data_IF_806991155693
#
_entry.id   IF_806991155693
#
_cell.length_a   1.000
_cell.length_b   1.000
_cell.length_c   1.000
_cell.angle_alpha   90.00
_cell.angle_beta   90.00
_cell.angle_gamma   90.00
#
_symmetry.space_group_name_H-M   'P 1'
#
loop_
_entity.id
_entity.type
_entity.pdbx_description
1 polymer ?
2 polymer ?
3 non-polymer ?
4 non-polymer ?
5 non-polymer ?
6 water ?
#
# COMPACT_ATOMS: atom_id res chain seq x y z
N UNK A 1 -7.17 4.53 23.96
CA UNK A 1 -7.04 3.25 23.21
C UNK A 1 -6.45 2.16 24.06
N UNK A 2 -6.61 0.91 23.62
CA UNK A 2 -6.19 -0.23 24.42
C UNK A 2 -4.68 -0.28 24.63
N UNK A 3 -3.90 0.41 23.79
CA UNK A 3 -2.46 0.46 23.94
C UNK A 3 -1.97 1.68 24.69
N UNK A 4 -2.88 2.49 25.24
CA UNK A 4 -2.51 3.73 25.88
C UNK A 4 -1.67 3.55 27.13
N UNK A 5 -1.76 2.41 27.79
CA UNK A 5 -0.99 2.20 29.01
C UNK A 5 0.39 1.60 28.77
N UNK A 6 0.71 1.21 27.55
CA UNK A 6 1.99 0.57 27.25
C UNK A 6 3.02 1.59 26.77
N UNK A 7 4.24 1.48 27.29
CA UNK A 7 5.35 2.30 26.83
C UNK A 7 5.53 2.21 25.33
N UNK A 8 5.85 3.36 24.72
CA UNK A 8 6.15 3.39 23.29
C UNK A 8 7.21 2.35 22.92
N UNK A 9 8.29 2.26 23.71
CA UNK A 9 9.35 1.34 23.33
C UNK A 9 8.87 -0.10 23.43
N UNK A 10 7.96 -0.37 24.35
CA UNK A 10 7.43 -1.73 24.50
C UNK A 10 6.54 -2.08 23.33
N UNK A 11 5.76 -1.10 22.85
CA UNK A 11 4.93 -1.31 21.67
C UNK A 11 5.79 -1.65 20.45
N UNK A 12 6.89 -0.93 20.27
CA UNK A 12 7.79 -1.20 19.15
C UNK A 12 8.41 -2.59 19.29
N UNK A 13 8.86 -2.92 20.51
CA UNK A 13 9.45 -4.24 20.74
C UNK A 13 8.45 -5.36 20.44
N UNK A 14 7.19 -5.17 20.84
CA UNK A 14 6.19 -6.21 20.61
C UNK A 14 5.77 -6.27 19.15
N UNK A 15 5.74 -5.12 18.47
CA UNK A 15 5.52 -5.14 17.02
C UNK A 15 6.56 -6.02 16.32
N UNK A 16 7.82 -5.94 16.74
CA UNK A 16 8.86 -6.76 16.13
C UNK A 16 8.67 -8.23 16.46
N UNK A 17 8.25 -8.53 17.69
CA UNK A 17 7.92 -9.91 18.05
C UNK A 17 6.73 -10.43 17.24
N UNK A 18 5.69 -9.61 17.12
CA UNK A 18 4.54 -9.99 16.30
C UNK A 18 4.94 -10.27 14.86
N UNK A 19 5.82 -9.45 14.30
CA UNK A 19 6.32 -9.72 12.95
C UNK A 19 7.00 -11.09 12.87
N UNK A 20 7.85 -11.42 13.85
CA UNK A 20 8.53 -12.72 13.83
C UNK A 20 7.54 -13.87 13.95
N UNK A 21 6.45 -13.66 14.67
CA UNK A 21 5.43 -14.68 14.87
C UNK A 21 4.37 -14.65 13.78
N UNK A 22 4.52 -13.76 12.79
CA UNK A 22 3.53 -13.59 11.73
C UNK A 22 2.15 -13.32 12.29
N UNK A 23 2.11 -12.51 13.35
CA UNK A 23 0.86 -12.07 13.98
C UNK A 23 0.58 -10.62 13.56
N UNK A 24 0.11 -10.46 12.33
CA UNK A 24 0.10 -9.13 11.73
C UNK A 24 -1.00 -8.26 12.31
N UNK A 25 -2.12 -8.84 12.71
CA UNK A 25 -3.16 -8.04 13.36
C UNK A 25 -2.63 -7.44 14.66
N UNK A 26 -1.94 -8.25 15.46
CA UNK A 26 -1.31 -7.75 16.66
C UNK A 26 -0.28 -6.68 16.30
N UNK A 27 0.52 -6.96 15.28
CA UNK A 27 1.59 -6.04 14.88
C UNK A 27 1.01 -4.68 14.53
N UNK A 28 -0.07 -4.67 13.76
CA UNK A 28 -0.75 -3.42 13.42
C UNK A 28 -1.27 -2.70 14.66
N UNK A 29 -1.92 -3.43 15.56
CA UNK A 29 -2.42 -2.81 16.78
C UNK A 29 -1.28 -2.18 17.59
N UNK A 30 -0.15 -2.88 17.73
CA UNK A 30 0.97 -2.30 18.46
C UNK A 30 1.49 -1.04 17.76
N UNK A 31 1.58 -1.06 16.43
CA UNK A 31 2.12 0.10 15.74
C UNK A 31 1.13 1.27 15.74
N UNK A 32 -0.17 1.00 15.64
CA UNK A 32 -1.16 2.05 15.84
C UNK A 32 -0.97 2.69 17.22
N UNK A 33 -0.78 1.85 18.25
CA UNK A 33 -0.56 2.38 19.58
C UNK A 33 0.68 3.26 19.63
N UNK A 34 1.75 2.83 18.95
CA UNK A 34 2.98 3.60 18.91
C UNK A 34 2.76 4.95 18.22
N UNK A 35 2.08 4.94 17.07
CA UNK A 35 1.81 6.19 16.36
C UNK A 35 1.06 7.15 17.28
N UNK A 36 0.09 6.62 18.02
CA UNK A 36 -0.77 7.45 18.87
C UNK A 36 -0.06 8.02 20.08
N UNK A 37 1.19 7.64 20.34
CA UNK A 37 1.97 8.33 21.36
C UNK A 37 2.34 9.75 20.96
N UNK A 38 2.21 10.11 19.68
CA UNK A 38 2.31 11.48 19.23
C UNK A 38 3.67 11.89 18.72
N UNK A 39 4.65 11.00 18.80
CA UNK A 39 5.98 11.31 18.29
C UNK A 39 6.15 10.76 16.87
N UNK A 40 7.01 11.42 16.11
CA UNK A 40 7.27 10.95 14.75
C UNK A 40 7.92 9.57 14.77
N UNK A 41 7.75 8.84 13.69
CA UNK A 41 8.32 7.50 13.57
C UNK A 41 9.67 7.57 12.87
N UNK A 42 10.59 6.71 13.31
CA UNK A 42 11.84 6.54 12.60
C UNK A 42 11.62 5.76 11.30
N UNK A 43 12.67 5.67 10.49
CA UNK A 43 12.61 4.88 9.27
C UNK A 43 12.21 3.43 9.56
N UNK A 44 12.86 2.80 10.54
CA UNK A 44 12.54 1.42 10.88
C UNK A 44 11.11 1.29 11.38
N UNK A 45 10.64 2.26 12.17
CA UNK A 45 9.28 2.21 12.68
C UNK A 45 8.25 2.39 11.56
N UNK A 46 8.52 3.24 10.58
CA UNK A 46 7.61 3.38 9.45
C UNK A 46 7.49 2.05 8.71
N UNK A 47 8.60 1.33 8.56
CA UNK A 47 8.57 0.04 7.88
C UNK A 47 7.71 -0.96 8.64
N UNK A 48 7.81 -0.96 9.98
CA UNK A 48 6.97 -1.84 10.78
C UNK A 48 5.48 -1.50 10.60
N UNK A 49 5.14 -0.23 10.64
CA UNK A 49 3.77 0.20 10.41
C UNK A 49 3.28 -0.29 9.06
N UNK A 50 4.07 -0.11 8.00
CA UNK A 50 3.59 -0.42 6.66
C UNK A 50 3.45 -1.92 6.46
N UNK A 51 4.40 -2.70 6.98
CA UNK A 51 4.35 -4.14 6.79
C UNK A 51 3.17 -4.74 7.55
N UNK A 52 2.91 -4.23 8.76
CA UNK A 52 1.80 -4.76 9.55
C UNK A 52 0.49 -4.62 8.79
N UNK A 53 0.15 -3.38 8.40
CA UNK A 53 -1.14 -3.14 7.75
C UNK A 53 -1.19 -3.73 6.35
N UNK A 54 -0.05 -3.77 5.66
CA UNK A 54 -0.01 -4.39 4.35
C UNK A 54 -0.43 -5.84 4.41
N UNK A 55 0.04 -6.55 5.44
CA UNK A 55 -0.31 -7.96 5.55
C UNK A 55 -1.75 -8.16 6.04
N UNK A 56 -2.24 -7.30 6.92
CA UNK A 56 -3.64 -7.41 7.35
C UNK A 56 -4.55 -7.22 6.15
N UNK A 57 -4.39 -6.09 5.43
CA UNK A 57 -5.28 -5.80 4.32
C UNK A 57 -5.03 -6.77 3.18
N UNK A 58 -3.80 -7.28 3.05
CA UNK A 58 -3.52 -8.23 1.99
C UNK A 58 -4.35 -9.49 2.12
N UNK A 59 -4.47 -9.99 3.34
CA UNK A 59 -5.29 -11.16 3.57
C UNK A 59 -6.76 -10.87 3.32
N UNK A 60 -7.21 -9.68 3.72
CA UNK A 60 -8.60 -9.31 3.47
C UNK A 60 -8.86 -9.17 1.98
N UNK A 61 -7.92 -8.58 1.25
CA UNK A 61 -8.08 -8.42 -0.20
C UNK A 61 -8.15 -9.79 -0.88
N UNK A 62 -7.26 -10.70 -0.49
CA UNK A 62 -7.27 -12.02 -1.12
C UNK A 62 -8.60 -12.72 -0.87
N UNK A 63 -9.12 -12.63 0.36
CA UNK A 63 -10.41 -13.22 0.66
C UNK A 63 -11.54 -12.54 -0.10
N UNK A 64 -11.51 -11.21 -0.18
CA UNK A 64 -12.53 -10.49 -0.92
C UNK A 64 -12.54 -10.93 -2.37
N UNK A 65 -11.37 -11.09 -2.97
CA UNK A 65 -11.31 -11.51 -4.36
C UNK A 65 -11.90 -12.89 -4.55
N UNK A 66 -11.62 -13.82 -3.63
CA UNK A 66 -12.19 -15.16 -3.72
C UNK A 66 -13.72 -15.10 -3.68
N UNK A 67 -14.26 -14.33 -2.73
CA UNK A 67 -15.71 -14.26 -2.56
C UNK A 67 -16.36 -13.52 -3.72
N UNK A 68 -15.77 -12.41 -4.16
CA UNK A 68 -16.34 -11.67 -5.28
C UNK A 68 -16.39 -12.54 -6.53
N UNK A 69 -15.36 -13.34 -6.77
CA UNK A 69 -15.36 -14.26 -7.90
C UNK A 69 -16.51 -15.26 -7.81
N UNK A 70 -16.73 -15.81 -6.61
CA UNK A 70 -17.84 -16.74 -6.42
C UNK A 70 -19.16 -16.02 -6.63
N UNK A 71 -19.24 -14.77 -6.18
CA UNK A 71 -20.47 -13.99 -6.34
C UNK A 71 -20.76 -13.72 -7.79
N UNK A 72 -19.76 -13.31 -8.57
CA UNK A 72 -20.04 -12.95 -9.96
C UNK A 72 -20.51 -14.17 -10.74
N UNK A 73 -19.91 -15.34 -10.50
CA UNK A 73 -20.36 -16.52 -11.21
C UNK A 73 -21.80 -16.90 -10.81
N UNK A 74 -22.21 -16.56 -9.58
CA UNK A 74 -23.57 -16.85 -9.14
C UNK A 74 -24.57 -15.99 -9.89
N UNK A 75 -24.09 -14.93 -10.54
CA UNK A 75 -24.93 -14.02 -11.30
C UNK A 75 -24.78 -14.21 -12.81
N UNK A 76 -24.13 -15.29 -13.23
CA UNK A 76 -24.10 -15.64 -14.64
C UNK A 76 -25.37 -16.39 -15.03
N UNK A 77 -25.74 -16.26 -16.30
CA UNK A 77 -26.84 -17.06 -16.84
C UNK A 77 -26.57 -18.54 -16.63
N UNK A 78 -27.61 -19.27 -16.21
CA UNK A 78 -27.49 -20.68 -15.91
C UNK A 78 -27.12 -20.99 -14.47
N UNK A 79 -26.68 -19.99 -13.70
CA UNK A 79 -26.27 -20.23 -12.33
C UNK A 79 -27.49 -20.41 -11.45
N UNK A 80 -27.48 -21.48 -10.63
CA UNK A 80 -28.57 -21.77 -9.72
C UNK A 80 -28.63 -20.73 -8.61
N UNK A 81 -29.84 -20.29 -8.30
CA UNK A 81 -30.04 -19.33 -7.22
C UNK A 81 -29.73 -19.99 -5.88
N UNK A 82 -28.98 -19.28 -5.04
CA UNK A 82 -28.51 -19.84 -3.79
C UNK A 82 -28.76 -18.95 -2.58
N UNK A 83 -29.44 -17.84 -2.76
CA UNK A 83 -29.77 -16.99 -1.65
C UNK A 83 -28.74 -15.91 -1.44
N UNK A 84 -28.91 -15.18 -0.35
CA UNK A 84 -28.10 -13.97 -0.14
C UNK A 84 -26.76 -14.22 0.53
N UNK A 85 -26.39 -15.46 0.82
CA UNK A 85 -25.27 -15.72 1.70
C UNK A 85 -23.95 -15.28 1.10
N UNK A 86 -23.74 -15.52 -0.19
CA UNK A 86 -22.46 -15.12 -0.79
C UNK A 86 -22.30 -13.61 -0.75
N UNK A 87 -23.33 -12.88 -1.17
CA UNK A 87 -23.29 -11.42 -1.09
C UNK A 87 -23.08 -10.97 0.36
N UNK A 88 -23.81 -11.56 1.30
CA UNK A 88 -23.70 -11.15 2.69
C UNK A 88 -22.28 -11.31 3.19
N UNK A 89 -21.66 -12.45 2.90
CA UNK A 89 -20.34 -12.72 3.47
C UNK A 89 -19.28 -11.87 2.77
N UNK A 90 -19.41 -11.69 1.46
CA UNK A 90 -18.54 -10.76 0.75
C UNK A 90 -18.63 -9.36 1.33
N UNK A 91 -19.87 -8.90 1.61
CA UNK A 91 -20.05 -7.60 2.26
C UNK A 91 -19.39 -7.56 3.63
N UNK A 92 -19.44 -8.64 4.39
CA UNK A 92 -18.81 -8.67 5.71
C UNK A 92 -17.31 -8.45 5.61
N UNK A 93 -16.64 -9.23 4.74
CA UNK A 93 -15.22 -9.06 4.50
C UNK A 93 -14.93 -7.67 3.97
N UNK A 94 -15.75 -7.20 3.03
CA UNK A 94 -15.55 -5.88 2.44
C UNK A 94 -15.58 -4.79 3.51
N UNK A 95 -16.56 -4.85 4.41
CA UNK A 95 -16.68 -3.85 5.45
C UNK A 95 -15.50 -3.88 6.39
N UNK A 96 -15.02 -5.08 6.73
CA UNK A 96 -13.84 -5.20 7.57
C UNK A 96 -12.63 -4.58 6.88
N UNK A 97 -12.46 -4.89 5.59
CA UNK A 97 -11.37 -4.32 4.80
C UNK A 97 -11.44 -2.79 4.78
N UNK A 98 -12.62 -2.24 4.49
CA UNK A 98 -12.77 -0.79 4.50
C UNK A 98 -12.43 -0.19 5.88
N UNK A 99 -12.78 -0.91 6.94
CA UNK A 99 -12.49 -0.40 8.28
C UNK A 99 -11.01 -0.30 8.54
N UNK A 100 -10.25 -1.28 8.06
CA UNK A 100 -8.81 -1.25 8.20
C UNK A 100 -8.21 -0.12 7.37
N UNK A 101 -8.63 0.01 6.12
CA UNK A 101 -8.19 1.13 5.29
C UNK A 101 -8.49 2.46 5.97
N UNK A 102 -9.71 2.59 6.49
CA UNK A 102 -10.09 3.85 7.17
C UNK A 102 -9.20 4.09 8.37
N UNK A 103 -8.87 3.04 9.09
CA UNK A 103 -7.98 3.21 10.26
C UNK A 103 -6.60 3.70 9.83
N UNK A 104 -6.03 3.11 8.77
CA UNK A 104 -4.73 3.55 8.29
C UNK A 104 -4.80 4.99 7.82
N UNK A 105 -5.82 5.31 7.02
CA UNK A 105 -5.94 6.67 6.51
C UNK A 105 -6.10 7.66 7.65
N UNK A 106 -6.80 7.28 8.71
CA UNK A 106 -6.94 8.16 9.85
C UNK A 106 -5.63 8.41 10.55
N UNK A 107 -4.78 7.37 10.67
CA UNK A 107 -3.46 7.57 11.25
C UNK A 107 -2.62 8.50 10.40
N UNK A 108 -2.65 8.29 9.08
CA UNK A 108 -1.87 9.14 8.20
C UNK A 108 -2.31 10.58 8.31
N UNK A 109 -3.61 10.79 8.47
CA UNK A 109 -4.13 12.15 8.59
C UNK A 109 -4.03 12.72 10.00
N UNK A 110 -3.68 11.89 11.00
CA UNK A 110 -3.68 12.29 12.41
C UNK A 110 -2.50 11.60 13.12
N UNK A 111 -1.30 12.15 13.00
CA UNK A 111 -1.01 13.34 12.21
C UNK A 111 0.33 13.09 11.49
N UNK A 112 0.52 11.86 11.01
CA UNK A 112 1.81 11.48 10.43
C UNK A 112 2.17 12.38 9.27
N UNK A 113 1.26 12.56 8.32
CA UNK A 113 1.59 13.36 7.14
C UNK A 113 1.83 14.81 7.54
N UNK A 114 1.01 15.34 8.44
CA UNK A 114 1.15 16.75 8.80
C UNK A 114 2.57 17.07 9.30
N UNK A 115 3.15 16.19 10.11
CA UNK A 115 4.42 16.48 10.76
C UNK A 115 5.63 15.97 9.98
N UNK A 116 5.42 15.30 8.85
CA UNK A 116 6.49 14.70 8.09
C UNK A 116 7.06 15.76 7.15
N UNK A 117 8.28 16.19 7.43
CA UNK A 117 8.94 17.20 6.62
C UNK A 117 10.03 16.63 5.73
N UNK A 118 10.77 15.64 6.24
CA UNK A 118 11.81 15.02 5.43
C UNK A 118 11.19 14.26 4.26
N UNK A 119 11.86 14.29 3.11
CA UNK A 119 11.30 13.63 1.93
C UNK A 119 11.04 12.16 2.17
N UNK A 120 11.95 11.49 2.89
CA UNK A 120 11.82 10.05 3.07
C UNK A 120 10.59 9.68 3.89
N UNK A 121 10.20 10.52 4.86
CA UNK A 121 8.98 10.24 5.61
C UNK A 121 7.75 10.71 4.84
N UNK A 122 7.81 11.91 4.26
CA UNK A 122 6.63 12.45 3.58
C UNK A 122 6.23 11.61 2.39
N UNK A 123 7.20 11.18 1.57
CA UNK A 123 6.86 10.36 0.42
C UNK A 123 6.34 9.01 0.86
N UNK A 124 6.97 8.43 1.88
CA UNK A 124 6.51 7.17 2.45
C UNK A 124 5.04 7.23 2.86
N UNK A 125 4.66 8.28 3.60
CA UNK A 125 3.29 8.34 4.10
C UNK A 125 2.30 8.65 2.98
N UNK A 126 2.68 9.51 2.04
CA UNK A 126 1.78 9.81 0.93
C UNK A 126 1.60 8.60 0.02
N UNK A 127 2.65 7.82 -0.18
CA UNK A 127 2.50 6.55 -0.87
C UNK A 127 1.53 5.65 -0.14
N UNK A 128 1.65 5.53 1.17
CA UNK A 128 0.70 4.74 1.94
C UNK A 128 -0.72 5.24 1.74
N UNK A 129 -0.90 6.56 1.72
CA UNK A 129 -2.23 7.12 1.53
C UNK A 129 -2.79 6.74 0.16
N UNK A 130 -1.97 6.86 -0.90
CA UNK A 130 -2.42 6.39 -2.18
C UNK A 130 -2.74 4.91 -2.19
N UNK A 131 -1.91 4.10 -1.53
CA UNK A 131 -2.13 2.65 -1.52
C UNK A 131 -3.47 2.30 -0.87
N UNK A 132 -3.80 2.90 0.27
CA UNK A 132 -5.03 2.49 0.95
C UNK A 132 -6.27 3.09 0.30
N UNK A 133 -6.18 4.25 -0.33
CA UNK A 133 -7.30 4.67 -1.18
C UNK A 133 -7.44 3.71 -2.38
N UNK A 134 -6.33 3.22 -2.91
CA UNK A 134 -6.42 2.25 -3.99
C UNK A 134 -7.13 0.98 -3.53
N UNK A 135 -6.80 0.48 -2.33
CA UNK A 135 -7.46 -0.73 -1.84
C UNK A 135 -8.93 -0.46 -1.65
N UNK A 136 -9.28 0.75 -1.21
CA UNK A 136 -10.70 1.11 -1.14
C UNK A 136 -11.32 1.14 -2.54
N UNK A 137 -10.56 1.61 -3.52
CA UNK A 137 -11.10 1.70 -4.88
C UNK A 137 -11.39 0.34 -5.46
N UNK A 138 -10.64 -0.67 -5.06
CA UNK A 138 -10.80 -2.01 -5.63
C UNK A 138 -12.17 -2.57 -5.32
N UNK A 139 -12.75 -2.19 -4.20
CA UNK A 139 -14.06 -2.70 -3.77
C UNK A 139 -15.16 -1.67 -3.92
N UNK A 140 -14.85 -0.46 -4.37
CA UNK A 140 -15.86 0.58 -4.51
C UNK A 140 -16.68 0.41 -5.78
N UNK A 141 -17.93 0.81 -5.70
CA UNK A 141 -18.84 0.77 -6.84
C UNK A 141 -19.61 2.09 -6.98
N UNK A 144 -19.11 7.32 -6.00
CA UNK A 144 -18.29 6.90 -4.86
C UNK A 144 -16.89 6.47 -5.29
N UNK A 145 -16.86 5.53 -6.25
CA UNK A 145 -15.58 5.00 -6.71
C UNK A 145 -14.72 6.08 -7.35
N UNK A 146 -15.32 6.97 -8.13
CA UNK A 146 -14.54 8.03 -8.78
C UNK A 146 -13.84 8.91 -7.76
N UNK A 147 -14.55 9.30 -6.69
CA UNK A 147 -13.96 10.14 -5.68
C UNK A 147 -12.80 9.44 -4.98
N UNK A 148 -12.95 8.14 -4.72
CA UNK A 148 -11.88 7.39 -4.09
C UNK A 148 -10.68 7.27 -5.02
N UNK A 149 -10.94 7.03 -6.30
CA UNK A 149 -9.86 6.98 -7.28
C UNK A 149 -9.14 8.31 -7.35
N UNK A 150 -9.89 9.41 -7.28
CA UNK A 150 -9.26 10.72 -7.35
C UNK A 150 -8.38 10.96 -6.13
N UNK A 151 -8.81 10.48 -4.96
CA UNK A 151 -8.03 10.65 -3.74
C UNK A 151 -6.73 9.87 -3.82
N UNK A 152 -6.80 8.65 -4.33
CA UNK A 152 -5.59 7.87 -4.52
C UNK A 152 -4.63 8.59 -5.47
N UNK A 153 -5.15 9.05 -6.62
CA UNK A 153 -4.32 9.73 -7.60
C UNK A 153 -3.65 10.96 -7.02
N UNK A 154 -4.39 11.76 -6.26
CA UNK A 154 -3.84 13.00 -5.71
C UNK A 154 -2.70 12.68 -4.74
N UNK A 155 -2.87 11.64 -3.90
CA UNK A 155 -1.83 11.28 -2.93
C UNK A 155 -0.59 10.75 -3.64
N UNK A 156 -0.79 9.85 -4.61
CA UNK A 156 0.35 9.34 -5.37
C UNK A 156 1.08 10.48 -6.09
N UNK A 157 0.33 11.43 -6.67
CA UNK A 157 0.94 12.50 -7.45
C UNK A 157 1.79 13.40 -6.56
N UNK A 158 1.30 13.78 -5.38
CA UNK A 158 2.10 14.60 -4.48
C UNK A 158 3.34 13.86 -4.04
N UNK A 159 3.21 12.55 -3.76
CA UNK A 159 4.37 11.74 -3.43
C UNK A 159 5.36 11.71 -4.58
N UNK A 160 4.86 11.55 -5.82
CA UNK A 160 5.73 11.50 -6.98
C UNK A 160 6.49 12.81 -7.13
N UNK A 161 5.80 13.95 -6.98
CA UNK A 161 6.45 15.23 -7.19
C UNK A 161 7.60 15.44 -6.20
N UNK A 162 7.38 15.07 -4.94
CA UNK A 162 8.43 15.19 -3.93
C UNK A 162 9.58 14.25 -4.25
N UNK A 163 9.26 13.00 -4.57
CA UNK A 163 10.29 11.99 -4.75
C UNK A 163 11.21 12.35 -5.90
N UNK A 164 10.65 12.90 -6.98
CA UNK A 164 11.50 13.25 -8.12
C UNK A 164 12.37 14.47 -7.82
N UNK A 165 11.90 15.35 -6.94
CA UNK A 165 12.70 16.52 -6.58
C UNK A 165 13.78 16.18 -5.56
N UNK A 166 13.47 15.26 -4.64
CA UNK A 166 14.27 15.11 -3.44
C UNK A 166 14.98 13.78 -3.29
N UNK A 167 14.71 12.81 -4.15
CA UNK A 167 15.30 11.49 -4.02
C UNK A 167 15.97 11.05 -5.31
N UNK A 168 17.06 10.28 -5.24
CA UNK A 168 17.67 9.73 -6.45
C UNK A 168 16.78 8.65 -7.06
N UNK A 169 16.94 8.38 -8.36
CA UNK A 169 16.03 7.46 -9.03
C UNK A 169 16.02 6.06 -8.47
N UNK A 170 17.12 5.63 -7.83
CA UNK A 170 17.19 4.28 -7.30
C UNK A 170 16.76 4.20 -5.84
N UNK A 171 16.30 5.30 -5.24
CA UNK A 171 15.82 5.23 -3.86
C UNK A 171 14.67 4.23 -3.78
N UNK A 172 14.73 3.25 -2.87
CA UNK A 172 13.68 2.22 -2.87
C UNK A 172 12.27 2.77 -2.65
N UNK A 173 12.12 3.81 -1.82
CA UNK A 173 10.79 4.37 -1.62
C UNK A 173 10.30 5.02 -2.90
N UNK A 174 11.18 5.76 -3.60
CA UNK A 174 10.80 6.33 -4.88
C UNK A 174 10.41 5.24 -5.85
N UNK A 175 11.18 4.15 -5.90
CA UNK A 175 10.87 3.08 -6.86
C UNK A 175 9.56 2.38 -6.51
N UNK A 176 9.35 2.08 -5.24
CA UNK A 176 8.11 1.40 -4.84
C UNK A 176 6.88 2.25 -5.05
N UNK A 177 7.00 3.57 -4.88
CA UNK A 177 5.91 4.48 -5.20
C UNK A 177 5.60 4.42 -6.70
N UNK A 178 6.63 4.48 -7.54
CA UNK A 178 6.38 4.46 -8.97
C UNK A 178 5.77 3.13 -9.39
N UNK A 179 6.24 2.02 -8.82
CA UNK A 179 5.65 0.73 -9.11
C UNK A 179 4.16 0.73 -8.79
N UNK A 180 3.79 1.18 -7.59
CA UNK A 180 2.39 1.11 -7.18
C UNK A 180 1.54 2.10 -7.96
N UNK A 181 2.06 3.31 -8.21
CA UNK A 181 1.32 4.27 -9.02
C UNK A 181 1.10 3.74 -10.42
N UNK A 182 2.10 3.04 -11.00
CA UNK A 182 1.88 2.47 -12.33
C UNK A 182 0.81 1.38 -12.29
N UNK A 183 0.75 0.61 -11.20
CA UNK A 183 -0.29 -0.40 -11.08
C UNK A 183 -1.65 0.27 -10.91
N UNK A 184 -1.71 1.36 -10.14
CA UNK A 184 -2.94 2.14 -10.05
C UNK A 184 -3.42 2.53 -11.45
N UNK A 185 -2.53 3.07 -12.28
CA UNK A 185 -2.94 3.48 -13.63
C UNK A 185 -3.50 2.30 -14.41
N UNK A 186 -2.83 1.15 -14.33
CA UNK A 186 -3.21 0.01 -15.15
C UNK A 186 -4.49 -0.67 -14.66
N UNK A 187 -4.60 -0.87 -13.35
CA UNK A 187 -5.65 -1.71 -12.76
C UNK A 187 -6.87 -0.92 -12.31
N UNK A 188 -6.69 0.32 -11.91
CA UNK A 188 -7.73 1.12 -11.28
C UNK A 188 -8.23 2.21 -12.20
N UNK A 189 -7.32 2.97 -12.82
CA UNK A 189 -7.67 4.20 -13.51
C UNK A 189 -7.86 4.02 -15.01
N UNK A 190 -7.78 2.79 -15.51
CA UNK A 190 -8.04 2.54 -16.94
C UNK A 190 -7.09 3.35 -17.82
N UNK A 191 -5.83 3.43 -17.41
CA UNK A 191 -4.81 4.17 -18.15
C UNK A 191 -3.58 3.30 -18.36
N UNK A 192 -3.72 2.23 -19.14
CA UNK A 192 -2.58 1.31 -19.32
C UNK A 192 -1.38 1.99 -19.96
N UNK A 193 -1.60 2.94 -20.86
CA UNK A 193 -0.47 3.59 -21.50
C UNK A 193 0.32 4.43 -20.50
N UNK A 194 -0.38 5.16 -19.63
CA UNK A 194 0.31 5.87 -18.55
C UNK A 194 1.05 4.90 -17.64
N UNK A 195 0.45 3.74 -17.34
CA UNK A 195 1.10 2.75 -16.50
C UNK A 195 2.41 2.27 -17.13
N UNK A 196 2.38 1.94 -18.42
CA UNK A 196 3.56 1.47 -19.13
C UNK A 196 4.62 2.55 -19.22
N UNK A 197 4.21 3.79 -19.53
CA UNK A 197 5.17 4.88 -19.62
C UNK A 197 5.87 5.10 -18.28
N UNK A 198 5.10 5.14 -17.19
CA UNK A 198 5.69 5.38 -15.89
C UNK A 198 6.66 4.25 -15.52
N UNK A 199 6.26 3.00 -15.73
CA UNK A 199 7.12 1.89 -15.34
C UNK A 199 8.42 1.91 -16.13
N UNK A 200 8.33 2.22 -17.43
CA UNK A 200 9.52 2.17 -18.25
C UNK A 200 10.47 3.32 -17.96
N UNK A 201 9.94 4.53 -17.85
CA UNK A 201 10.78 5.67 -17.48
C UNK A 201 11.46 5.43 -16.14
N UNK A 202 10.69 4.92 -15.16
CA UNK A 202 11.25 4.63 -13.85
C UNK A 202 12.37 3.60 -13.93
N UNK A 203 12.13 2.52 -14.68
CA UNK A 203 13.15 1.48 -14.80
C UNK A 203 14.39 2.01 -15.48
N UNK A 204 14.23 2.70 -16.61
CA UNK A 204 15.37 3.18 -17.37
C UNK A 204 16.20 4.16 -16.56
N UNK A 205 15.54 5.05 -15.82
CA UNK A 205 16.31 6.04 -15.05
C UNK A 205 16.99 5.41 -13.86
N UNK A 206 16.39 4.37 -13.28
CA UNK A 206 17.04 3.65 -12.20
C UNK A 206 18.25 2.89 -12.70
N UNK A 207 18.16 2.28 -13.88
CA UNK A 207 19.31 1.59 -14.43
C UNK A 207 20.52 2.52 -14.50
N UNK A 208 20.32 3.75 -15.00
CA UNK A 208 21.40 4.68 -15.23
C UNK A 208 21.94 5.23 -13.92
N UNK A 209 21.20 5.06 -12.81
CA UNK A 209 21.60 5.51 -11.50
C UNK A 209 22.20 4.38 -10.67
N UNK A 210 22.17 3.14 -11.17
CA UNK A 210 22.61 2.01 -10.36
C UNK A 210 24.06 2.15 -9.91
N UNK A 211 24.89 2.85 -10.68
CA UNK A 211 26.29 2.96 -10.26
C UNK A 211 26.46 3.85 -9.02
N UNK A 212 25.38 4.44 -8.52
CA UNK A 212 25.40 5.20 -7.27
C UNK A 212 24.71 4.49 -6.13
N UNK A 213 23.95 3.43 -6.41
CA UNK A 213 23.10 2.81 -5.41
C UNK A 213 23.91 2.12 -4.34
N UNK A 214 23.46 2.26 -3.08
CA UNK A 214 24.16 1.70 -1.94
C UNK A 214 24.01 0.19 -1.86
N UNK A 215 25.01 -0.47 -1.25
CA UNK A 215 24.88 -1.90 -0.98
C UNK A 215 23.74 -2.17 -0.03
N UNK A 216 23.54 -1.27 0.95
CA UNK A 216 22.38 -1.28 1.83
C UNK A 216 21.08 -1.55 1.09
N UNK A 217 20.81 -0.74 0.07
CA UNK A 217 19.52 -0.68 -0.61
C UNK A 217 19.48 -1.50 -1.88
N UNK A 218 20.60 -2.14 -2.24
CA UNK A 218 20.69 -2.81 -3.54
C UNK A 218 19.59 -3.86 -3.70
N UNK A 219 19.39 -4.69 -2.68
CA UNK A 219 18.42 -5.78 -2.85
C UNK A 219 17.00 -5.24 -2.92
N UNK A 220 16.66 -4.27 -2.04
CA UNK A 220 15.32 -3.68 -2.10
C UNK A 220 15.05 -3.10 -3.49
N UNK A 221 15.98 -2.28 -3.99
CA UNK A 221 15.75 -1.58 -5.25
C UNK A 221 15.81 -2.53 -6.43
N UNK A 222 16.67 -3.53 -6.38
CA UNK A 222 16.75 -4.51 -7.46
C UNK A 222 15.46 -5.32 -7.51
N UNK A 223 14.93 -5.68 -6.35
CA UNK A 223 13.66 -6.39 -6.30
C UNK A 223 12.56 -5.57 -6.96
N UNK A 224 12.46 -4.28 -6.59
CA UNK A 224 11.39 -3.44 -7.13
C UNK A 224 11.61 -3.22 -8.62
N UNK A 225 12.86 -3.05 -9.04
CA UNK A 225 13.13 -2.93 -10.47
C UNK A 225 12.67 -4.18 -11.21
N UNK A 226 12.90 -5.36 -10.62
CA UNK A 226 12.46 -6.61 -11.26
C UNK A 226 10.93 -6.66 -11.34
N UNK A 227 10.23 -6.15 -10.32
CA UNK A 227 8.78 -6.10 -10.39
C UNK A 227 8.30 -5.14 -11.47
N UNK A 228 8.99 -4.00 -11.64
CA UNK A 228 8.66 -3.11 -12.75
C UNK A 228 8.82 -3.83 -14.08
N UNK A 229 9.94 -4.54 -14.22
CA UNK A 229 10.19 -5.31 -15.43
C UNK A 229 9.15 -6.40 -15.62
N UNK A 230 8.79 -7.09 -14.55
CA UNK A 230 7.78 -8.14 -14.64
C UNK A 230 6.46 -7.57 -15.13
N UNK A 231 6.04 -6.42 -14.58
CA UNK A 231 4.80 -5.81 -15.03
C UNK A 231 4.89 -5.42 -16.50
N UNK A 232 6.00 -4.80 -16.92
CA UNK A 232 6.14 -4.40 -18.30
C UNK A 232 6.08 -5.61 -19.23
N UNK A 233 6.64 -6.74 -18.81
CA UNK A 233 6.53 -7.97 -19.60
C UNK A 233 5.09 -8.45 -19.66
N UNK A 234 4.33 -8.25 -18.58
CA UNK A 234 2.94 -8.64 -18.55
C UNK A 234 2.08 -7.69 -19.39
N UNK A 235 2.45 -6.42 -19.46
CA UNK A 235 1.62 -5.41 -20.06
C UNK A 235 1.92 -5.17 -21.53
N UNK A 236 3.05 -5.66 -22.03
CA UNK A 236 3.47 -5.37 -23.39
C UNK A 236 3.82 -6.65 -24.15
N UNK B 5 -0.91 -8.04 -12.71
CA UNK B 5 0.04 -7.00 -12.33
C UNK B 5 0.37 -7.10 -10.84
N UNK B 6 1.66 -6.97 -10.53
CA UNK B 6 2.11 -7.16 -9.16
C UNK B 6 2.60 -5.88 -8.49
N UNK B 8 4.53 -5.16 -4.52
CA UNK B 8 5.35 -6.00 -3.63
C UNK B 8 4.46 -6.96 -2.82
N UNK B 9 4.87 -8.22 -2.75
CA UNK B 9 4.08 -9.24 -2.06
C UNK B 9 4.44 -9.31 -0.58
#
# INVERSE_FOLDING_TARGET
>A
GAMGSMERASLIQKAKLAEQAERYEDMAAFMKGAVEKGEELSCEERNLLSVAYKNVVGGQRAAWRVLSSIEQKSNEEGSEEKGPEVREYREKVETELQGVCDTVLGLLDSHLIKEAGDAESRVFYLKMKGDYYRYLAEVATGDDKKRIIDSARSAYQEAMDISKKEMPPTNPIRLGLALNFSVFHYEIANSPEEAISLAKTTFDEAMADLHTLSEDSYKDSTLIMQLLRDNLTLWT
>B
XVISSNXLRGRS
#
